data_IF_648620390034
#
_entry.id   IF_648620390034
#
_cell.length_a   1.000
_cell.length_b   1.000
_cell.length_c   1.000
_cell.angle_alpha   90.00
_cell.angle_beta   90.00
_cell.angle_gamma   90.00
#
_symmetry.space_group_name_H-M   'P 1'
#
loop_
_entity.id
_entity.type
_entity.pdbx_description
1 polymer ?
#
# COMPACT_ATOMS: atom_id res chain seq x y z
N UNK A 1 -0.49 -3.78 11.68
CA UNK A 1 -0.28 -3.93 12.84
C UNK A 1 -0.86 -2.72 13.57
N UNK A 2 -0.42 -1.17 13.31
CA UNK A 2 -1.12 0.16 13.74
C UNK A 2 -2.33 -0.02 14.00
N UNK A 3 -2.95 -0.69 13.05
CA UNK A 3 -4.48 -0.51 12.88
C UNK A 3 -4.89 -1.60 13.71
N UNK A 4 -4.50 -2.54 13.92
CA UNK A 4 -4.51 -4.02 14.79
C UNK A 4 -4.81 -3.42 16.61
N UNK A 5 -3.64 -2.36 16.50
CA UNK A 5 -3.60 -2.21 17.51
C UNK A 5 -4.28 -0.78 18.23
N UNK A 6 -4.52 -0.27 17.52
CA UNK A 6 -5.40 0.95 17.59
C UNK A 6 -6.93 0.42 17.73
N UNK A 7 -7.77 0.03 17.02
CA UNK A 7 -8.84 -0.80 16.85
C UNK A 7 -8.97 -1.55 17.29
N UNK A 8 -8.35 -2.79 17.26
CA UNK A 8 -8.96 -4.39 17.56
C UNK A 8 -8.66 -4.95 16.35
N UNK A 9 -7.91 -6.01 15.80
CA UNK A 9 -7.93 -7.15 14.74
C UNK A 9 -9.06 -7.18 14.58
N UNK A 10 -9.98 -7.99 15.31
CA UNK A 10 -11.30 -8.71 15.05
C UNK A 10 -11.96 -7.18 14.53
N UNK A 11 -11.80 -5.85 14.63
CA UNK A 11 -12.19 -4.82 13.56
C UNK A 11 -11.57 -4.25 12.52
N UNK A 12 -10.90 -5.00 11.84
CA UNK A 12 -10.56 -4.60 10.93
C UNK A 12 -10.39 -5.70 9.70
N UNK A 13 -11.16 -4.87 8.60
CA UNK A 13 -11.22 -5.01 7.43
C UNK A 13 -10.15 -4.37 6.15
N UNK A 14 -9.69 -5.77 5.83
CA UNK A 14 -9.14 -4.84 4.95
C UNK A 14 -9.20 -5.01 3.39
N UNK A 15 -8.78 -4.36 2.19
CA UNK A 15 -9.03 -4.85 1.25
C UNK A 15 -8.02 -4.68 0.06
N UNK A 16 -7.60 -5.45 -0.88
CA UNK A 16 -6.70 -5.32 -2.46
C UNK A 16 -7.59 -5.29 -3.14
N UNK A 17 -6.48 -4.37 -4.26
CA UNK A 17 -7.51 -4.08 -5.69
C UNK A 17 -6.81 -5.03 -6.74
N UNK A 18 -7.50 -5.65 -7.37
CA UNK A 18 -6.98 -6.79 -8.26
C UNK A 18 -7.01 -5.52 -9.97
N UNK A 19 -6.41 -4.87 -10.34
CA UNK A 19 -6.87 -4.16 -11.48
C UNK A 19 -6.34 -4.60 -12.71
N UNK A 20 -5.24 -6.00 -12.85
CA UNK A 20 -4.66 -6.23 -13.73
C UNK A 20 -2.97 -5.96 -13.81
N UNK A 21 -2.84 -5.99 -12.69
CA UNK A 21 -1.59 -5.76 -12.47
C UNK A 21 -0.38 -7.19 -12.88
N UNK A 22 0.42 -6.88 -13.25
CA UNK A 22 1.32 -7.92 -13.36
C UNK A 22 1.53 -9.38 -12.62
N UNK A 23 1.52 -8.93 -11.92
CA UNK A 23 2.04 -10.21 -10.89
C UNK A 23 0.95 -10.17 -9.83
N UNK A 24 0.50 -11.33 -9.27
CA UNK A 24 -0.72 -11.99 -8.28
C UNK A 24 -0.31 -11.93 -6.65
N UNK A 25 1.11 -12.03 -6.78
CA UNK A 25 2.47 -12.19 -5.53
C UNK A 25 1.80 -11.08 -4.55
N UNK A 26 1.79 -9.92 -4.38
CA UNK A 26 1.03 -8.80 -3.62
C UNK A 26 -0.16 -9.05 -3.08
N UNK A 27 -1.28 -10.18 -4.38
CA UNK A 27 -2.58 -10.27 -3.65
C UNK A 27 -2.84 -11.50 -2.35
N UNK A 28 -1.69 -12.36 -2.76
CA UNK A 28 -0.92 -13.34 -2.41
C UNK A 28 -0.64 -13.38 -0.56
N UNK A 29 0.33 -11.97 -0.82
CA UNK A 29 0.70 -11.96 0.11
C UNK A 29 -0.43 -10.48 1.42
N UNK A 30 -0.95 -10.28 0.06
CA UNK A 30 -1.82 -8.78 1.15
C UNK A 30 -2.94 -10.24 2.05
N UNK A 31 -3.24 -11.11 1.28
CA UNK A 31 -4.09 -12.23 1.96
C UNK A 31 -3.51 -12.87 3.56
N UNK A 32 -2.70 -13.39 2.93
CA UNK A 32 -1.43 -13.86 4.47
C UNK A 32 -1.37 -12.68 5.17
N UNK A 33 -0.56 -11.45 4.85
CA UNK A 33 -0.54 -10.55 5.99
C UNK A 33 -1.93 -10.28 6.88
N UNK A 34 -3.09 -10.21 6.23
CA UNK A 34 -4.66 -9.93 6.71
C UNK A 34 -4.27 -11.18 7.94
N UNK A 35 -4.44 -12.34 7.25
CA UNK A 35 -4.96 -13.45 8.08
C UNK A 35 -3.94 -13.70 9.10
N UNK A 36 -2.30 -13.40 8.98
CA UNK A 36 -1.68 -13.64 10.29
C UNK A 36 -1.82 -12.21 11.39
N UNK A 37 -2.58 -11.00 11.17
CA UNK A 37 -2.51 -10.02 11.51
C UNK A 37 -4.17 -10.02 12.31
N UNK A 38 -5.07 -10.62 11.94
CA UNK A 38 -6.02 -11.45 12.74
C UNK A 38 -7.26 -10.69 12.20
N UNK A 39 -7.33 -9.96 11.47
CA UNK A 39 -8.28 -9.17 10.35
C UNK A 39 -9.34 -10.36 10.11
N UNK A 40 -10.57 -8.85 10.25
CA UNK A 40 -12.11 -9.61 10.34
C UNK A 40 -12.21 -10.49 8.87
N UNK A 41 -12.21 -9.78 8.23
CA UNK A 41 -11.88 -10.26 6.60
C UNK A 41 -10.98 -9.52 5.88
N UNK A 42 -10.59 -9.97 4.71
CA UNK A 42 -9.72 -9.85 3.48
C UNK A 42 -10.68 -9.90 2.38
N UNK A 43 -11.18 -8.50 1.41
CA UNK A 43 -11.58 -8.54 0.19
C UNK A 43 -10.63 -8.21 -0.70
N UNK A 44 -11.25 -8.57 -2.20
CA UNK A 44 -10.45 -8.23 -3.31
C UNK A 44 -11.32 -7.19 -4.46
N UNK A 45 -11.40 -6.67 -4.35
CA UNK A 45 -12.33 -5.79 -5.31
C UNK A 45 -11.53 -6.03 -6.52
N UNK A 46 -12.33 -6.65 -7.78
CA UNK A 46 -11.95 -6.44 -8.89
C UNK A 46 -11.93 -4.67 -10.35
N UNK A 47 -10.94 -4.27 -10.38
CA UNK A 47 -11.24 -3.24 -11.79
C UNK A 47 -10.21 -3.02 -12.76
N UNK A 48 -11.29 -4.14 -13.49
CA UNK A 48 -10.23 -4.68 -14.74
C UNK A 48 -10.34 -3.17 -15.42
N UNK A 49 -11.42 -2.40 -14.97
CA UNK A 49 -11.21 -0.70 -15.95
C UNK A 49 -9.90 -0.25 -16.02
N UNK A 50 -9.35 -0.06 -14.95
CA UNK A 50 -7.74 0.73 -15.05
C UNK A 50 -6.98 -0.14 -15.92
N UNK A 51 -6.95 -1.46 -16.35
CA UNK A 51 -6.03 -1.83 -17.28
C UNK A 51 -6.58 -1.04 -18.52
N UNK A 52 -7.61 -0.86 -19.20
CA UNK A 52 -8.13 -0.53 -20.36
C UNK A 52 -7.91 1.24 -20.18
N UNK A 53 -7.85 2.12 -19.18
CA UNK A 53 -7.05 3.20 -18.84
C UNK A 53 -6.00 3.03 -19.18
N UNK A 54 -5.04 2.43 -18.56
CA UNK A 54 -3.67 3.15 -18.61
C UNK A 54 -2.81 2.38 -19.99
N UNK A 55 -2.62 2.98 -20.30
CA UNK A 55 -1.37 3.41 -21.70
C UNK A 55 0.12 2.71 -20.84
N UNK A 56 0.29 1.90 -20.14
CA UNK A 56 1.49 1.71 -18.95
C UNK A 56 1.89 0.83 -19.25
N UNK A 57 3.50 0.40 -19.17
CA UNK A 57 4.20 -0.41 -19.33
C UNK A 57 4.61 -1.93 -18.35
N UNK A 58 3.23 -1.64 -17.72
CA UNK A 58 3.00 -2.76 -16.65
C UNK A 58 2.38 -4.28 -17.65
N UNK A 59 1.88 -3.46 -18.76
CA UNK A 59 0.92 -4.22 -19.46
C UNK A 59 1.04 -4.48 -21.37
N UNK A 60 2.51 -3.69 -21.15
CA UNK A 60 2.64 -4.10 -22.59
C UNK A 60 4.36 -4.83 -22.03
N UNK A 61 5.30 -5.36 -22.93
CA UNK A 61 6.43 -6.60 -22.19
C UNK A 61 7.90 -4.91 -22.21
N UNK A 62 7.71 -4.07 -21.91
CA UNK A 62 9.12 -2.94 -22.03
C UNK A 62 9.73 -2.85 -20.68
N UNK A 63 10.67 -2.45 -20.82
CA UNK A 63 11.65 -2.28 -19.61
C UNK A 63 11.04 -1.09 -18.48
N UNK A 64 10.49 -1.38 -17.17
CA UNK A 64 10.11 -0.13 -16.31
C UNK A 64 11.24 1.01 -16.35
N UNK A 65 12.12 1.19 -17.05
CA UNK A 65 13.02 2.07 -17.04
C UNK A 65 13.05 3.61 -17.71
N UNK A 66 11.66 3.33 -18.59
CA UNK A 66 11.68 4.79 -19.02
C UNK A 66 10.55 5.46 -18.12
N UNK A 67 10.42 6.73 -18.25
CA UNK A 67 9.54 8.17 -17.57
C UNK A 67 9.15 8.24 -19.09
N UNK A 68 7.93 8.74 -19.41
CA UNK A 68 7.37 9.66 -19.79
C UNK A 68 7.03 10.97 -18.86
N UNK A 69 7.59 12.35 -18.87
CA UNK A 69 6.90 13.23 -18.46
C UNK A 69 7.56 13.23 -16.88
N UNK A 70 8.58 12.00 -16.33
CA UNK A 70 9.24 12.02 -15.23
C UNK A 70 8.17 11.49 -14.51
N UNK A 71 7.20 10.14 -14.71
CA UNK A 71 6.19 9.51 -14.12
C UNK A 71 6.93 7.90 -14.47
N UNK A 72 6.78 7.18 -13.21
CA UNK A 72 6.52 5.72 -13.77
C UNK A 72 5.99 5.07 -15.18
N UNK A 73 6.78 4.24 -15.59
CA UNK A 73 5.81 3.83 -16.58
C UNK A 73 4.69 2.96 -15.77
N UNK A 74 4.70 2.53 -14.92
CA UNK A 74 3.30 2.01 -14.27
C UNK A 74 2.47 3.43 -13.80
N UNK A 75 2.31 4.64 -14.63
CA UNK A 75 1.30 5.44 -14.48
C UNK A 75 0.17 5.05 -14.58
N UNK A 76 -0.82 4.76 -13.98
CA UNK A 76 -2.46 5.17 -14.49
C UNK A 76 -2.97 6.88 -13.28
N UNK A 77 -3.73 7.26 -14.34
CA UNK A 77 -4.20 8.67 -13.23
C UNK A 77 -5.48 8.12 -12.57
N UNK A 78 -5.42 8.98 -11.49
CA UNK A 78 -6.32 9.46 -10.28
C UNK A 78 -6.71 7.64 -10.03
N UNK A 79 -5.39 6.60 -9.97
CA UNK A 79 -5.64 5.63 -9.16
C UNK A 79 -5.98 5.35 -8.16
N UNK A 80 -5.00 6.19 -7.21
CA UNK A 80 -5.62 6.44 -5.33
C UNK A 80 -6.98 6.49 -5.75
N UNK A 81 -7.09 7.49 -5.99
CA UNK A 81 -8.90 8.08 -6.26
C UNK A 81 -10.01 7.15 -5.95
N UNK A 82 -9.72 6.50 -7.13
CA UNK A 82 -10.37 5.39 -7.41
C UNK A 82 -10.65 4.13 -7.19
N UNK A 83 -9.28 3.98 -5.85
CA UNK A 83 -9.35 2.96 -4.92
C UNK A 83 -10.01 3.73 -3.86
N UNK A 84 -9.78 4.68 -3.31
CA UNK A 84 -10.10 4.74 -1.96
C UNK A 84 -11.90 4.93 -2.47
N UNK A 85 -12.36 5.97 -3.53
CA UNK A 85 -13.75 5.60 -3.42
C UNK A 85 -14.55 3.99 -3.55
N UNK A 86 -13.91 2.86 -4.11
CA UNK A 86 -14.18 1.79 -4.07
C UNK A 86 -13.75 1.10 -2.81
N UNK A 87 -12.86 1.81 -1.76
CA UNK A 87 -13.22 1.44 -0.35
C UNK A 87 -13.99 2.29 0.44
N UNK A 88 -14.14 3.46 -0.12
CA UNK A 88 -15.42 4.09 0.84
C UNK A 88 -16.74 3.52 0.59
N UNK A 89 -16.96 2.76 -0.56
CA UNK A 89 -18.12 2.36 -0.80
C UNK A 89 -18.64 0.44 -0.28
N UNK A 90 -17.36 0.14 0.40
CA UNK A 90 -17.02 -1.18 0.90
C UNK A 90 -17.44 -0.20 2.43
N UNK A 91 -16.37 0.82 2.73
CA UNK A 91 -16.65 0.93 4.35
C UNK A 91 -18.01 1.11 4.83
N UNK A 92 -18.67 1.77 3.73
CA UNK A 92 -19.89 2.32 3.81
C UNK A 92 -21.04 1.00 4.12
N UNK A 93 -20.20 -0.15 3.72
CA UNK A 93 -21.45 -1.65 3.70
C UNK A 93 -21.01 -2.10 4.85
N UNK A 94 -20.23 -2.08 5.27
CA UNK A 94 -19.38 -2.18 6.39
C UNK A 94 -19.83 -1.61 7.89
N UNK A 95 -20.43 -0.88 7.64
CA UNK A 95 -20.37 0.17 8.64
C UNK A 95 -18.69 0.57 9.25
N UNK A 96 -18.35 0.90 8.47
CA UNK A 96 -16.76 1.55 9.00
C UNK A 96 -16.68 3.01 8.77
N UNK A 97 -16.38 3.54 10.49
CA UNK A 97 -15.91 5.00 10.81
C UNK A 97 -14.67 5.77 9.86
N UNK A 98 -13.81 4.62 9.61
CA UNK A 98 -12.34 5.23 9.37
C UNK A 98 -12.04 3.62 7.94
N UNK A 99 -11.25 5.01 7.27
CA UNK A 99 -10.61 4.55 5.62
C UNK A 99 -9.12 4.79 6.10
N UNK A 100 -8.45 3.28 6.27
CA UNK A 100 -7.08 3.59 6.70
C UNK A 100 -6.48 3.02 5.28
N UNK A 101 -5.72 4.32 4.85
CA UNK A 101 -3.91 4.15 3.68
C UNK A 101 -3.25 4.54 3.94
N UNK A 102 -2.11 3.83 3.37
CA UNK A 102 -0.52 3.40 3.31
C UNK A 102 0.06 4.34 2.83
N UNK A 103 -0.33 5.47 2.08
CA UNK A 103 -0.35 6.56 1.53
C UNK A 103 0.72 7.23 1.68
N UNK A 104 1.93 7.50 0.77
CA UNK A 104 3.24 8.56 1.62
C UNK A 104 3.28 9.71 0.83
N UNK A 105 4.49 10.94 0.84
CA UNK A 105 3.97 11.50 0.59
C UNK A 105 5.73 11.74 0.50
N UNK A 106 6.58 10.92 1.33
CA UNK A 106 7.87 10.54 1.44
C UNK A 106 8.37 10.01 0.39
N UNK A 107 7.76 8.79 -0.08
CA UNK A 107 8.01 7.88 -1.22
C UNK A 107 7.96 8.85 -3.02
N UNK A 108 7.24 10.08 -2.63
CA UNK A 108 6.99 10.39 -3.86
C UNK A 108 7.77 10.75 -4.95
N UNK A 109 7.34 10.02 -5.93
CA UNK A 109 7.67 9.58 -7.55
C UNK A 109 6.46 10.36 -8.32
N UNK A 110 6.29 11.59 -8.29
CA UNK A 110 5.14 13.07 -8.56
C UNK A 110 3.69 12.84 -8.59
N UNK A 111 3.13 11.57 -7.65
CA UNK A 111 1.74 11.44 -7.78
C UNK A 111 0.72 12.50 -6.89
N UNK A 112 -0.06 13.46 -7.67
CA UNK A 112 -0.72 13.80 -7.00
C UNK A 112 -1.87 13.88 -6.30
N UNK A 113 -2.47 12.49 -6.60
CA UNK A 113 -3.02 11.83 -5.70
C UNK A 113 -2.99 11.02 -4.44
N UNK A 114 -1.43 11.34 -4.21
CA UNK A 114 -1.25 10.77 -2.76
C UNK A 114 -0.88 11.94 -1.68
N UNK A 115 -0.99 13.03 -2.34
CA UNK A 115 -0.98 14.37 -1.15
C UNK A 115 -1.82 14.51 0.10
N UNK A 116 -2.03 14.74 0.83
CA UNK A 116 -2.72 14.77 1.88
C UNK A 116 -3.58 15.76 1.78
N UNK A 117 -3.21 16.96 1.35
CA UNK A 117 -4.32 17.95 0.65
C UNK A 117 -5.43 16.94 -0.53
N UNK A 118 -4.89 16.30 -0.98
CA UNK A 118 -6.10 15.50 -2.22
C UNK A 118 -6.62 14.70 -1.41
N UNK A 119 -6.36 13.78 -0.72
CA UNK A 119 -7.11 13.26 0.27
C UNK A 119 -7.82 13.62 1.54
N UNK A 120 -7.96 15.04 1.78
CA UNK A 120 -8.76 15.34 2.23
C UNK A 120 -9.96 16.24 1.29
N UNK A 121 -9.50 16.20 0.58
CA UNK A 121 -10.72 17.09 0.20
C UNK A 121 -11.59 15.77 -0.68
N UNK A 122 -10.97 14.45 -0.99
CA UNK A 122 -11.38 13.15 -1.17
C UNK A 122 -12.49 12.55 -0.37
N UNK A 123 -12.37 12.70 0.79
CA UNK A 123 -12.79 12.85 2.52
C UNK A 123 -14.83 13.38 1.93
N UNK A 124 -13.97 15.20 2.30
CA UNK A 124 -14.93 15.62 2.37
C UNK A 124 -16.60 15.60 0.74
N UNK A 125 -15.71 14.76 -0.32
CA UNK A 125 -16.31 14.34 -1.66
C UNK A 125 -17.29 13.05 -0.85
N UNK A 126 -16.36 11.74 -0.52
CA UNK A 126 -17.12 10.57 -0.09
C UNK A 126 -18.04 10.94 1.00
N UNK A 127 -17.77 11.71 1.59
CA UNK A 127 -18.97 12.09 3.13
C UNK A 127 -20.24 12.61 2.43
N UNK A 128 -19.69 13.53 1.60
CA UNK A 128 -21.32 14.58 1.09
C UNK A 128 -21.81 13.15 0.27
N UNK A 129 -21.24 12.30 -0.91
CA UNK A 129 -21.40 11.47 -1.71
C UNK A 129 -22.51 10.06 -1.32
N UNK A 130 -22.02 10.02 0.13
CA UNK A 130 -22.65 8.62 1.30
C UNK A 130 -23.15 9.53 2.06
N UNK A 131 -23.33 10.30 2.34
CA UNK A 131 -24.06 11.08 3.39
C UNK A 131 -23.89 10.59 4.80
N UNK A 132 -22.04 10.18 4.99
CA UNK A 132 -21.36 9.80 6.08
C UNK A 132 -20.52 10.48 6.69
N UNK A 133 -20.07 9.66 7.68
CA UNK A 133 -18.92 10.69 8.57
C UNK A 133 -18.01 9.19 8.57
N UNK A 134 -17.12 9.10 7.70
CA UNK A 134 -16.01 8.80 7.30
C UNK A 134 -14.74 9.63 7.34
N UNK A 135 -13.76 9.34 8.39
CA UNK A 135 -12.29 9.64 8.43
C UNK A 135 -11.56 9.19 7.60
N UNK A 136 -10.66 9.61 6.50
CA UNK A 136 -9.09 9.17 5.60
C UNK A 136 -8.33 8.96 6.60
N UNK A 137 -7.86 8.36 7.17
CA UNK A 137 -6.64 7.81 7.93
C UNK A 137 -5.34 7.62 7.30
N UNK A 138 -4.21 8.42 6.90
CA UNK A 138 -2.77 8.33 6.55
C UNK A 138 -1.76 8.44 7.71
N UNK A 139 -1.72 6.79 8.38
CA UNK A 139 -0.62 7.20 9.20
C UNK A 139 0.70 7.35 8.71
N UNK A 140 1.00 6.61 7.92
CA UNK A 140 2.84 6.51 6.62
C UNK A 140 2.84 7.91 6.56
N UNK A 141 1.48 8.77 5.96
CA UNK A 141 1.80 10.24 5.13
C UNK A 141 3.25 10.46 5.07
N UNK A 142 3.83 10.87 6.07
CA UNK A 142 5.06 12.13 6.85
C UNK A 142 6.24 11.28 6.96
N UNK A 143 5.78 9.70 7.28
CA UNK A 143 6.85 8.83 7.39
C UNK A 143 7.98 8.41 6.47
N UNK A 144 9.18 8.61 6.16
CA UNK A 144 10.28 7.63 5.75
C UNK A 144 10.22 6.39 5.58
N UNK A 145 10.89 5.24 4.89
CA UNK A 145 10.57 4.10 5.33
C UNK A 145 11.22 3.53 6.73
N UNK A 146 12.70 4.08 6.86
CA UNK A 146 12.86 3.91 8.64
C UNK A 146 12.19 3.78 9.60
N UNK A 147 11.21 5.03 9.26
CA UNK A 147 10.26 5.29 10.54
C UNK A 147 9.22 4.17 10.55
N UNK A 148 8.79 3.83 9.00
CA UNK A 148 7.72 2.77 8.99
C UNK A 148 8.45 1.53 9.50
N UNK A 149 9.27 1.00 9.28
CA UNK A 149 10.32 -0.10 10.15
C UNK A 149 10.01 0.01 11.38
N UNK A 150 10.58 1.24 11.98
CA UNK A 150 10.10 1.55 13.21
C UNK A 150 8.90 1.81 13.98
N UNK A 151 7.90 2.02 13.30
CA UNK A 151 6.55 2.18 13.59
C UNK A 151 6.29 0.18 13.41
N UNK A 152 7.03 -0.85 12.80
CA UNK A 152 6.20 -1.91 12.60
C UNK A 152 7.07 -2.33 13.91
N UNK A 153 8.03 -2.30 14.16
CA UNK A 153 8.60 -2.81 15.61
C UNK A 153 7.78 -2.28 17.02
N UNK A 154 7.37 -0.91 16.66
CA UNK A 154 6.77 -0.12 17.96
C UNK A 154 5.12 -1.17 17.86
N UNK A 155 4.52 -1.66 16.91
CA UNK A 155 3.39 -2.31 16.97
C UNK A 155 3.38 -3.49 17.18
N UNK A 156 4.10 -4.08 16.66
CA UNK A 156 4.28 -5.98 16.41
C UNK A 156 6.00 -6.15 17.15
N UNK A 157 6.54 -5.53 17.74
CA UNK A 157 7.96 -5.87 18.23
C UNK A 157 8.84 -6.25 16.85
N UNK A 158 9.48 -7.56 17.43
CA UNK A 158 10.58 -8.36 16.26
C UNK A 158 9.45 -9.16 15.41
N UNK A 159 8.46 -10.04 15.98
CA UNK A 159 7.61 -10.69 15.41
C UNK A 159 7.31 -9.57 13.90
N UNK A 160 6.43 -8.61 14.54
CA UNK A 160 6.38 -7.40 13.54
C UNK A 160 7.38 -7.59 12.51
N UNK A 161 8.26 -7.09 12.75
CA UNK A 161 9.01 -6.83 11.76
C UNK A 161 9.57 -7.62 10.90
N UNK A 162 9.87 -9.07 11.35
CA UNK A 162 9.89 -10.56 10.63
C UNK A 162 8.34 -10.94 9.76
N UNK A 163 7.30 -10.89 10.13
CA UNK A 163 6.22 -10.76 9.54
C UNK A 163 6.03 -9.35 8.40
N UNK A 164 6.50 -8.57 8.11
CA UNK A 164 6.99 -7.72 7.33
C UNK A 164 7.73 -8.08 6.14
N UNK A 165 8.77 -8.77 6.68
CA UNK A 165 9.94 -9.01 5.96
C UNK A 165 9.82 -10.20 5.20
N UNK A 166 9.17 -11.42 5.80
CA UNK A 166 8.31 -12.39 5.17
C UNK A 166 7.14 -12.65 4.50
N UNK A 167 6.64 -11.97 4.44
CA UNK A 167 4.81 -11.99 4.52
C UNK A 167 4.18 -10.66 3.42
N UNK A 168 5.25 -9.64 3.04
CA UNK A 168 4.89 -8.31 2.50
C UNK A 168 5.45 -8.40 1.58
N UNK A 169 5.01 -7.93 -0.12
CA UNK A 169 5.60 -7.96 -1.29
C UNK A 169 6.03 -6.45 -1.60
N UNK A 170 7.16 -5.85 -2.24
CA UNK A 170 7.61 -4.85 -2.57
C UNK A 170 8.36 -5.08 -3.72
N UNK A 171 8.84 -6.14 -4.53
CA UNK A 171 9.14 -5.55 -5.88
C UNK A 171 8.44 -5.62 -7.56
N UNK A 172 8.75 -4.50 -7.74
CA UNK A 172 8.09 -4.31 -9.01
C UNK A 172 8.21 -5.74 -10.02
N UNK A 173 9.34 -6.38 -9.78
CA UNK A 173 9.73 -7.37 -11.33
C UNK A 173 8.55 -8.93 -10.36
N UNK A 174 8.12 -8.71 -9.17
CA UNK A 174 7.24 -9.84 -8.53
C UNK A 174 8.56 -11.01 -8.04
N UNK A 175 9.48 -10.57 -8.24
CA UNK A 175 10.35 -11.56 -6.77
C UNK A 175 9.81 -11.58 -5.74
N UNK A 176 9.83 -12.71 -5.35
CA UNK A 176 8.86 -13.50 -4.03
C UNK A 176 9.80 -14.32 -3.67
N UNK A 177 11.50 -14.86 -4.24
CA UNK A 177 11.75 -15.89 -4.10
C UNK A 177 12.85 -15.36 -3.40
N UNK A 178 13.70 -14.13 -4.04
CA UNK A 178 15.14 -14.35 -3.44
C UNK A 178 14.80 -13.32 -2.13
N UNK A 179 15.74 -14.38 -0.99
CA UNK A 179 15.49 -13.63 -0.12
C UNK A 179 16.63 -12.27 0.34
N UNK A 180 16.29 -11.46 0.83
CA UNK A 180 17.24 -10.21 1.74
C UNK A 180 17.16 -10.85 3.50
N UNK A 181 18.11 -9.43 3.86
CA UNK A 181 17.83 -9.12 5.28
C UNK A 181 16.54 -8.31 5.55
N UNK A 182 16.11 -7.55 4.36
CA UNK A 182 15.01 -6.32 4.53
C UNK A 182 13.96 -7.28 4.12
N UNK A 183 14.04 -8.35 3.60
CA UNK A 183 12.68 -9.28 3.01
C UNK A 183 13.36 -9.96 1.59
N UNK A 184 11.91 -10.11 0.79
CA UNK A 184 12.20 -10.65 -0.67
C UNK A 184 12.21 -9.46 -1.82
N UNK A 185 12.77 -9.80 -2.52
CA UNK A 185 12.74 -9.03 -4.04
C UNK A 185 14.11 -9.08 -4.88
N UNK A 186 14.31 -8.18 -6.16
CA UNK A 186 15.22 -8.58 -7.12
C UNK A 186 16.70 -7.55 -6.46
N UNK A 187 16.34 -6.98 -5.49
CA UNK A 187 17.07 -6.17 -5.10
C UNK A 187 17.84 -5.36 -6.24
N UNK A 188 17.50 -4.32 -7.05
CA UNK A 188 17.52 -3.77 -8.89
C UNK A 188 16.51 -3.21 -9.29
N UNK A 189 15.18 -3.35 -8.75
CA UNK A 189 14.25 -2.24 -9.16
C UNK A 189 14.27 -0.63 -7.81
N UNK A 190 13.90 -0.05 -8.35
CA UNK A 190 13.78 1.30 -6.90
C UNK A 190 13.11 0.88 -6.07
N UNK A 191 11.86 0.31 -5.72
CA UNK A 191 11.07 -0.10 -4.69
C UNK A 191 11.92 -0.43 -3.70
N UNK A 192 13.04 -1.76 -4.51
CA UNK A 192 13.72 -2.50 -4.05
C UNK A 192 14.88 -1.88 -2.84
N UNK A 193 15.45 -1.51 -3.95
CA UNK A 193 16.34 -0.11 -3.55
C UNK A 193 16.06 0.61 -2.15
N UNK A 194 14.56 1.36 -2.40
CA UNK A 194 13.90 2.39 -1.10
C UNK A 194 13.95 1.34 0.21
N UNK A 195 13.40 0.64 0.01
CA UNK A 195 13.22 -0.79 1.14
C UNK A 195 14.45 -1.12 1.38
N UNK A 196 15.32 -1.64 1.11
CA UNK A 196 16.70 -2.09 1.26
C UNK A 196 17.33 -0.74 2.38
N UNK A 197 17.46 0.58 1.70
CA UNK A 197 17.84 1.35 2.42
C UNK A 197 16.80 1.88 3.46
N UNK A 198 16.01 2.14 3.63
CA UNK A 198 14.75 2.31 4.72
C UNK A 198 15.09 1.09 6.08
N UNK A 199 15.66 -0.25 5.46
CA UNK A 199 15.90 -0.81 6.60
C UNK A 199 17.37 -0.89 7.03
N UNK A 200 18.10 -0.90 6.23
CA UNK A 200 19.29 -1.08 7.06
C UNK A 200 19.95 0.60 7.81
N UNK A 201 18.73 1.86 7.69
CA UNK A 201 18.83 3.01 8.47
C UNK A 201 18.13 2.80 9.39
N UNK A 202 17.04 2.06 9.61
CA UNK A 202 16.31 1.40 11.14
C UNK A 202 17.12 0.94 11.80
N UNK A 203 17.97 -0.57 10.72
CA UNK A 203 18.49 -0.87 11.86
C UNK A 203 20.22 -0.52 12.74
N UNK A 204 20.58 0.45 11.48
CA UNK A 204 21.79 1.13 12.24
C UNK A 204 20.80 2.62 13.50
N UNK A 205 19.87 2.17 13.75
CA UNK A 205 19.60 3.30 15.19
C UNK A 205 18.81 2.38 16.34
N UNK A 206 18.72 0.90 16.01
CA UNK A 206 18.11 -0.33 16.73
C UNK A 206 19.65 -0.95 17.31
N UNK A 207 20.69 -0.55 17.03
CA UNK A 207 21.92 -1.08 17.86
C UNK A 207 22.40 -0.39 19.10
#
# INVERSE_FOLDING_TARGET
MWAAQKYGAENIFTVSFNYGQKHAVELDCAKTAAKLLGAAAHWVLNIPALKQIGDSALLTSADVNESKDGLPASFVPARNIIFLSQAAALAYKLDCANLITGVSEADYSGYPDCRGQTLKLLEQTLNAGLEANLEIVMPLLRKNKAEIWEMARQCGGTDGVELIREHTHTCYNGDHTTRHEWGYGCAKCPACQLRRKGYAEFRAKVK
#
